data_IF_891979063117
#
_entry.id   IF_891979063117
#
_cell.length_a   1.000
_cell.length_b   1.000
_cell.length_c   1.000
_cell.angle_alpha   90.00
_cell.angle_beta   90.00
_cell.angle_gamma   90.00
#
_symmetry.space_group_name_H-M   'P 1'
#
loop_
_entity.id
_entity.type
_entity.pdbx_description
1 polymer ?
#
# COMPACT_ATOMS: atom_id res chain seq x y z
N UNK A 1 -9.01 -4.82 -4.41
CA UNK A 1 -7.40 -5.07 -3.89
C UNK A 1 -7.54 -5.65 -2.94
N UNK A 2 -8.68 -4.66 -1.79
CA UNK A 2 -8.64 -5.38 -0.32
C UNK A 2 -8.95 -6.36 0.14
N UNK A 3 -9.38 -7.07 -0.72
CA UNK A 3 -10.09 -8.67 -0.26
C UNK A 3 -9.61 -9.46 -1.18
N UNK A 4 -8.18 -9.21 -2.05
CA UNK A 4 -7.36 -10.06 -2.12
C UNK A 4 -6.55 -10.84 -0.89
N UNK A 5 -6.22 -12.04 -1.23
CA UNK A 5 -5.35 -13.13 -0.39
C UNK A 5 -4.48 -12.46 0.18
N UNK A 6 -3.57 -11.96 -1.17
CA UNK A 6 -1.98 -11.40 -1.03
C UNK A 6 -2.14 -10.19 -0.44
N UNK A 7 -3.03 -9.38 -0.19
CA UNK A 7 -2.98 -8.33 0.72
C UNK A 7 -3.59 -8.77 1.74
N UNK A 8 -3.55 -9.55 2.77
CA UNK A 8 -3.75 -9.65 4.21
C UNK A 8 -3.22 -9.45 5.22
N UNK A 9 -1.77 -9.36 4.47
CA UNK A 9 -0.32 -9.20 5.34
C UNK A 9 -0.20 -7.54 5.35
N UNK A 10 -1.01 -7.09 4.89
CA UNK A 10 -1.03 -5.35 4.64
C UNK A 10 -2.24 -4.63 5.01
N UNK A 11 -3.20 -5.57 5.09
CA UNK A 11 -4.83 -4.79 5.70
C UNK A 11 -4.57 -4.45 6.69
N UNK A 12 -4.10 -4.84 8.23
CA UNK A 12 -3.91 -3.98 9.50
C UNK A 12 -2.63 -3.78 9.74
N UNK A 13 -2.52 -2.96 10.59
CA UNK A 13 -1.76 -2.63 11.42
C UNK A 13 -0.23 -4.04 12.49
N UNK A 14 0.80 -3.70 11.81
CA UNK A 14 1.53 -4.45 12.26
C UNK A 14 1.80 -4.66 13.87
N UNK A 15 1.15 -6.07 14.77
CA UNK A 15 1.59 -6.33 15.63
C UNK A 15 2.79 -6.83 15.99
N UNK A 16 3.91 -6.19 16.31
CA UNK A 16 5.04 -6.61 16.42
C UNK A 16 5.19 -8.29 17.36
N UNK A 17 4.40 -8.25 18.46
CA UNK A 17 4.73 -9.70 19.12
C UNK A 17 3.70 -10.67 18.27
N UNK A 18 2.11 -9.82 17.77
CA UNK A 18 1.63 -11.40 17.23
C UNK A 18 2.35 -11.59 16.14
N UNK A 19 2.93 -10.63 15.18
CA UNK A 19 3.36 -10.98 14.06
C UNK A 19 4.61 -11.22 13.88
N UNK A 20 5.34 -11.75 15.25
CA UNK A 20 6.89 -11.88 14.86
C UNK A 20 7.19 -10.66 14.39
N UNK A 21 7.41 -9.90 14.27
CA UNK A 21 8.26 -8.56 13.91
C UNK A 21 8.69 -7.67 15.41
N UNK A 22 9.54 -7.98 16.01
CA UNK A 22 9.86 -7.70 17.41
C UNK A 22 10.00 -6.06 17.33
N UNK A 23 11.16 -5.80 16.24
CA UNK A 23 11.77 -4.75 16.15
C UNK A 23 11.31 -3.81 14.46
N UNK A 24 9.98 -4.06 14.33
CA UNK A 24 9.21 -3.40 13.33
C UNK A 24 8.94 -1.88 13.39
N UNK A 25 8.67 -1.36 14.34
CA UNK A 25 8.71 0.25 14.64
C UNK A 25 9.95 1.25 14.91
N UNK A 26 10.92 0.01 14.81
CA UNK A 26 12.57 0.57 15.16
C UNK A 26 12.72 0.87 13.86
N UNK A 27 12.43 0.09 12.63
CA UNK A 27 13.21 0.19 11.37
C UNK A 27 12.12 0.85 10.10
N UNK A 28 10.72 0.65 10.89
CA UNK A 28 9.39 1.67 10.00
C UNK A 28 9.44 2.21 10.71
N UNK A 29 9.89 4.10 10.17
CA UNK A 29 9.70 5.10 10.90
C UNK A 29 8.41 5.65 10.18
N UNK A 30 7.20 5.19 9.66
CA UNK A 30 6.42 5.87 8.78
C UNK A 30 5.18 4.18 8.69
N UNK A 31 4.75 4.04 9.71
CA UNK A 31 3.79 2.37 9.24
C UNK A 31 2.51 3.00 8.28
N UNK A 32 2.01 2.46 7.32
CA UNK A 32 0.93 2.22 6.92
C UNK A 32 0.57 0.92 6.31
N UNK A 33 -0.97 1.38 6.49
CA UNK A 33 -2.15 -0.37 6.22
C UNK A 33 -3.08 -0.06 5.29
N UNK A 34 -3.67 -1.32 4.55
CA UNK A 34 -4.46 -0.76 3.78
C UNK A 34 -6.03 0.10 4.62
N UNK A 35 -5.85 -0.60 6.04
CA UNK A 35 -7.31 -0.52 7.32
C UNK A 35 -7.31 1.03 6.80
N UNK A 36 -6.18 1.60 7.57
CA UNK A 36 -5.94 3.41 7.46
C UNK A 36 -6.35 4.09 6.82
N UNK A 37 -5.88 3.67 4.90
CA UNK A 37 -6.07 4.32 3.99
C UNK A 37 -7.33 4.19 3.35
N UNK A 38 -8.41 3.28 3.50
CA UNK A 38 -9.30 3.30 4.35
C UNK A 38 -10.30 4.29 4.60
N UNK A 39 -10.17 4.42 5.62
CA UNK A 39 -10.47 5.44 7.30
C UNK A 39 -10.05 6.71 6.52
N UNK A 40 -8.79 6.87 5.74
CA UNK A 40 -8.60 8.07 5.10
C UNK A 40 -9.67 8.20 4.39
N UNK A 41 -9.57 7.77 3.57
CA UNK A 41 -11.10 7.71 2.29
C UNK A 41 -12.23 8.01 3.00
N UNK A 42 -12.87 7.60 3.51
CA UNK A 42 -13.99 7.87 4.48
C UNK A 42 -13.74 8.93 5.14
N UNK A 43 -13.14 9.53 5.24
CA UNK A 43 -12.99 10.77 6.61
C UNK A 43 -12.59 12.08 5.38
N UNK A 44 -11.95 11.56 3.97
CA UNK A 44 -12.25 12.57 3.22
C UNK A 44 -10.56 13.32 3.53
N UNK A 45 -9.71 12.51 3.81
CA UNK A 45 -8.61 13.09 4.27
C UNK A 45 -7.31 13.30 3.01
N UNK A 46 -7.25 13.08 1.79
CA UNK A 46 -6.70 12.43 0.90
C UNK A 46 -7.19 14.30 0.01
N UNK A 47 -6.29 14.59 -0.52
CA UNK A 47 -6.81 16.07 -1.33
C UNK A 47 -6.32 15.74 -2.27
N UNK A 48 -5.81 15.01 -3.16
CA UNK A 48 -5.33 14.41 -4.86
C UNK A 48 -5.09 12.82 -4.45
N UNK A 49 -5.14 12.39 -5.67
CA UNK A 49 -4.81 11.01 -5.95
C UNK A 49 -3.47 10.83 -5.55
N UNK A 50 -2.32 11.86 -6.07
CA UNK A 50 -1.29 11.56 -5.77
C UNK A 50 -0.95 11.54 -4.17
N UNK A 51 -1.59 12.31 -3.16
CA UNK A 51 -1.82 11.67 -2.11
C UNK A 51 -1.92 10.10 -1.20
N UNK A 52 -2.85 10.03 -2.04
CA UNK A 52 -3.69 8.26 -1.63
C UNK A 52 -2.61 7.55 -1.84
N UNK A 53 -1.71 7.48 -3.37
CA UNK A 53 -0.80 6.71 -4.07
C UNK A 53 0.25 6.51 -3.19
N UNK A 54 1.19 7.84 -2.92
CA UNK A 54 2.07 7.67 -1.82
C UNK A 54 1.66 6.70 -0.50
N UNK A 55 0.58 6.96 -0.07
CA UNK A 55 0.28 6.51 0.97
C UNK A 55 0.52 4.69 0.73
N UNK A 56 -0.37 4.38 -0.53
CA UNK A 56 -0.34 3.39 -0.88
C UNK A 56 1.09 2.50 -1.09
N UNK A 57 2.33 3.12 -2.02
CA UNK A 57 3.19 3.17 -2.13
C UNK A 57 4.01 2.75 -0.72
N UNK A 58 3.88 3.54 0.18
CA UNK A 58 4.44 3.39 1.41
C UNK A 58 4.23 2.11 2.61
N UNK A 59 3.39 1.67 1.93
CA UNK A 59 3.06 0.13 2.37
C UNK A 59 4.11 -0.55 1.64
N UNK A 60 4.22 -0.90 0.34
CA UNK A 60 4.84 -1.83 -0.70
C UNK A 60 6.53 -1.52 0.18
N UNK A 61 7.05 -0.25 0.00
CA UNK A 61 8.39 0.30 0.27
C UNK A 61 8.63 -0.43 1.69
N UNK A 62 7.46 -0.64 3.03
CA UNK A 62 7.85 -0.96 4.36
C UNK A 62 7.94 -2.18 4.61
N UNK A 63 7.33 -2.98 3.73
CA UNK A 63 7.43 -3.62 3.37
C UNK A 63 8.78 -4.76 2.89
N UNK A 64 9.22 -4.01 1.66
CA UNK A 64 10.60 -4.29 1.29
C UNK A 64 11.67 -4.24 2.13
N UNK A 65 11.46 -2.93 2.84
CA UNK A 65 12.48 -2.22 3.84
C UNK A 65 12.88 -3.81 4.74
N UNK A 66 11.87 -4.15 5.96
CA UNK A 66 11.73 -4.84 6.76
C UNK A 66 11.98 -6.14 6.25
N UNK A 67 11.61 -6.56 4.90
CA UNK A 67 11.72 -8.12 5.41
C UNK A 67 12.29 -8.64 4.20
N UNK A 68 13.48 -7.58 3.44
CA UNK A 68 14.47 -7.65 2.58
C UNK A 68 14.08 -9.14 1.27
N UNK A 69 15.23 -8.85 0.32
CA UNK A 69 15.02 -9.44 -1.64
C UNK A 69 14.51 -10.88 -1.23
N UNK A 70 14.61 -11.68 -0.36
CA UNK A 70 14.42 -12.92 -0.58
C UNK A 70 13.86 -13.52 0.08
N UNK A 71 12.70 -12.77 0.83
CA UNK A 71 11.24 -13.06 1.28
C UNK A 71 10.34 -12.76 0.42
N UNK A 72 9.17 -14.22 0.63
CA UNK A 72 7.68 -14.05 -0.02
C UNK A 72 6.98 -12.84 0.25
N UNK A 73 7.32 -12.04 0.93
CA UNK A 73 6.78 -10.58 1.33
C UNK A 73 7.10 -9.41 0.57
N UNK A 74 8.59 -9.58 0.36
CA UNK A 74 9.18 -8.72 -0.42
C UNK A 74 8.56 -9.35 -2.12
N UNK A 75 8.88 -9.97 -2.61
CA UNK A 75 7.95 -10.48 -3.80
C UNK A 75 6.53 -9.51 -4.29
N UNK A 76 6.25 -10.19 -2.91
CA UNK A 76 4.38 -9.71 -2.95
C UNK A 76 4.49 -8.42 -3.25
N UNK A 77 4.87 -7.91 -2.24
CA UNK A 77 5.35 -6.24 -2.26
C UNK A 77 5.35 -5.92 -3.81
N UNK A 78 6.84 -6.49 -4.24
CA UNK A 78 7.09 -5.78 -6.08
C UNK A 78 5.82 -6.07 -6.95
N UNK A 79 5.15 -7.19 -6.78
CA UNK A 79 4.23 -7.65 -7.50
C UNK A 79 3.13 -6.58 -7.50
N UNK A 80 2.86 -6.30 -5.82
CA UNK A 80 1.06 -5.12 -5.68
C UNK A 80 1.69 -3.87 -5.76
N UNK A 81 3.15 -3.38 -5.83
CA UNK A 81 3.39 -2.48 -6.50
C UNK A 81 3.19 -1.80 -8.03
N UNK A 82 3.36 -3.03 -9.22
CA UNK A 82 3.41 -2.81 -10.01
C UNK A 82 1.60 -2.89 -10.97
N UNK A 83 1.67 -3.55 -10.01
CA UNK A 83 -0.04 -4.09 -10.11
C UNK A 83 -1.52 -2.74 -9.84
N UNK A 84 -0.81 -1.90 -8.89
CA UNK A 84 -1.34 -0.49 -8.47
C UNK A 84 -0.80 0.63 -9.16
N UNK A 85 -0.02 0.52 -9.58
CA UNK A 85 0.72 1.54 -10.86
C UNK A 85 0.11 1.23 -12.29
N UNK A 86 -0.17 0.30 -12.83
CA UNK A 86 -1.12 -0.03 -13.87
C UNK A 86 -2.63 0.16 -13.88
N UNK A 87 -3.00 0.05 -12.51
CA UNK A 87 -4.52 0.27 -12.41
C UNK A 87 -4.62 2.03 -12.01
N UNK A 88 -3.73 2.55 -11.41
CA UNK A 88 -3.62 4.16 -11.46
C UNK A 88 -3.60 4.73 -12.91
N UNK A 89 -2.36 4.03 -13.66
CA UNK A 89 -2.41 5.33 -15.07
C UNK A 89 -3.87 4.68 -16.11
N UNK A 90 -4.36 3.39 -16.01
CA UNK A 90 -5.67 3.19 -16.34
C UNK A 90 -6.59 4.09 -16.04
N UNK A 91 -6.84 4.05 -14.88
CA UNK A 91 -8.20 4.94 -14.06
C UNK A 91 -8.08 6.83 -14.72
N UNK A 92 -6.47 7.13 -14.74
CA UNK A 92 -5.64 8.58 -15.24
C UNK A 92 -6.41 8.42 -16.74
N UNK A 93 -6.06 7.72 -17.49
CA UNK A 93 -6.25 7.80 -18.92
C UNK A 93 -7.44 7.76 -19.32
N UNK A 94 -8.45 7.11 -18.60
CA UNK A 94 -10.26 6.95 -18.85
C UNK A 94 -10.05 8.05 -18.35
N UNK A 95 -10.27 8.96 -17.08
CA UNK A 95 -10.13 9.77 -17.07
C UNK A 95 -10.25 11.37 -17.91
N UNK A 96 -9.13 11.16 -18.77
CA UNK A 96 -8.41 12.10 -19.85
C UNK A 96 -9.40 11.82 -20.82
N UNK A 97 -9.64 10.87 -21.24
CA UNK A 97 -10.64 10.31 -22.40
C UNK A 97 -12.05 11.13 -22.49
N UNK A 98 -12.19 10.86 -20.82
CA UNK A 98 -13.87 11.51 -20.35
C UNK A 98 -13.94 13.46 -20.38
N UNK A 99 -12.70 13.83 -20.51
CA UNK A 99 -12.62 15.12 -20.23
C UNK A 99 -12.86 15.65 -21.90
N UNK A 100 -11.84 14.71 -22.59
CA UNK A 100 -11.24 15.21 -23.97
C UNK A 100 -12.82 14.95 -24.80
N UNK A 101 -13.23 14.15 -24.26
CA UNK A 101 -14.63 13.88 -25.55
C UNK A 101 -15.80 15.23 -24.74
#
# INVERSE_FOLDING_TARGET
>A
MLDMELCKPFKDQVDPIKDGAENYYEIISEPMYLSLIKSKLQNNEYKSTKNWKDDVNLIWRNAKLFNGENTLLYLIATEMEIMVSQEVREITKNQRRSVAA
#
